data_IF_671551416696
#
_entry.id   IF_671551416696
#
_cell.length_a   1.000
_cell.length_b   1.000
_cell.length_c   1.000
_cell.angle_alpha   90.00
_cell.angle_beta   90.00
_cell.angle_gamma   90.00
#
_symmetry.space_group_name_H-M   'P 1'
#
loop_
_entity.id
_entity.type
_entity.pdbx_description
1 polymer ?
#
# COMPACT_ATOMS: atom_id res chain seq x y z
N UNK A 1 -23.56 8.66 -19.38
CA UNK A 1 -23.06 7.18 -19.35
C UNK A 1 -21.73 7.05 -19.79
N UNK A 2 -21.14 7.72 -20.65
CA UNK A 2 -19.59 6.97 -20.87
C UNK A 2 -18.51 7.23 -19.61
N UNK A 3 -18.56 8.17 -18.84
CA UNK A 3 -18.06 8.44 -17.84
C UNK A 3 -17.75 7.43 -16.71
N UNK A 4 -19.11 6.66 -16.30
CA UNK A 4 -19.22 5.61 -15.45
C UNK A 4 -18.18 4.29 -15.73
N UNK A 5 -18.52 4.49 -17.14
CA UNK A 5 -17.66 2.97 -17.36
C UNK A 5 -16.47 3.01 -17.34
N UNK A 6 -15.82 3.98 -18.08
CA UNK A 6 -14.26 3.93 -18.03
C UNK A 6 -13.63 4.03 -16.20
N UNK A 7 -14.26 4.69 -15.32
CA UNK A 7 -14.05 4.28 -13.91
C UNK A 7 -13.74 3.07 -13.30
N UNK A 8 -15.31 2.37 -14.09
CA UNK A 8 -15.26 1.05 -13.38
C UNK A 8 -14.06 0.22 -14.21
N UNK A 9 -13.49 0.41 -15.56
CA UNK A 9 -12.62 -0.26 -16.29
C UNK A 9 -11.03 -0.17 -15.97
N UNK A 10 -10.69 0.57 -15.12
CA UNK A 10 -9.59 1.65 -14.06
C UNK A 10 -9.46 0.46 -13.03
N UNK A 11 -11.11 0.36 -12.43
CA UNK A 11 -11.70 -0.24 -10.78
C UNK A 11 -11.28 -1.86 -11.54
N UNK A 12 -11.62 -2.09 -12.42
CA UNK A 12 -11.76 -3.65 -12.87
C UNK A 12 -10.14 -4.30 -13.19
N UNK A 13 -9.14 -2.91 -13.83
CA UNK A 13 -8.30 -3.78 -13.72
C UNK A 13 -7.30 -4.04 -12.81
N UNK A 14 -7.68 -3.14 -11.84
CA UNK A 14 -7.13 -2.89 -10.36
C UNK A 14 -7.57 -4.19 -9.36
N UNK A 15 -8.57 -4.80 -9.63
CA UNK A 15 -9.31 -5.63 -9.05
C UNK A 15 -8.64 -7.22 -9.12
N UNK A 16 -7.55 -7.05 -10.78
CA UNK A 16 -7.45 -8.14 -10.67
C UNK A 16 -6.25 -9.18 -10.29
N UNK A 17 -5.91 -8.54 -8.63
CA UNK A 17 -4.61 -9.25 -8.38
C UNK A 17 -4.90 -9.39 -6.72
N UNK A 18 -4.71 -10.76 -6.46
CA UNK A 18 -4.21 -11.42 -5.15
C UNK A 18 -4.71 -10.48 -3.61
N UNK A 19 -4.81 -11.80 -2.80
CA UNK A 19 -5.11 -11.67 -1.69
C UNK A 19 -5.51 -10.50 -0.45
N UNK A 20 -4.51 -9.24 -0.86
CA UNK A 20 -4.24 -7.54 -0.24
C UNK A 20 -5.41 -7.46 -0.93
N UNK A 21 -6.72 -7.34 -1.84
CA UNK A 21 -7.48 -6.92 -2.28
C UNK A 21 -8.95 -6.87 -1.57
N UNK A 22 -9.25 -8.11 -0.32
CA UNK A 22 -9.81 -8.10 0.47
C UNK A 22 -10.02 -7.13 1.18
N UNK A 23 -8.59 -6.89 1.94
CA UNK A 23 -8.75 -6.02 3.14
C UNK A 23 -8.88 -4.12 2.67
N UNK A 24 -8.15 -4.45 1.07
CA UNK A 24 -8.21 -2.86 0.45
C UNK A 24 -9.29 -2.47 0.17
N UNK A 25 -10.16 -3.37 -0.66
CA UNK A 25 -11.35 -3.04 -1.25
C UNK A 25 -12.70 -3.73 -0.69
N UNK A 26 -12.70 -5.00 -0.06
CA UNK A 26 -14.13 -5.74 -0.35
C UNK A 26 -14.09 -6.31 0.89
N UNK A 27 -13.49 -6.19 2.20
CA UNK A 27 -14.42 -6.71 3.47
C UNK A 27 -15.33 -5.59 4.16
N UNK A 28 -15.67 -5.93 4.37
CA UNK A 28 -17.42 -5.82 5.05
C UNK A 28 -18.47 -5.38 4.14
N UNK A 29 -19.89 -6.50 3.92
CA UNK A 29 -20.43 -6.36 3.11
C UNK A 29 -21.23 -4.47 3.64
N UNK A 30 -20.67 -3.84 4.38
CA UNK A 30 -20.77 -2.25 4.76
C UNK A 30 -19.82 -1.76 4.48
N UNK A 31 -18.41 -1.86 4.06
CA UNK A 31 -17.22 -1.79 4.01
C UNK A 31 -16.42 -0.68 3.39
N UNK A 32 -15.70 0.14 4.04
CA UNK A 32 -14.77 1.10 3.74
C UNK A 32 -13.97 0.58 2.52
N UNK A 33 -13.89 0.85 1.20
CA UNK A 33 -12.85 0.91 0.30
C UNK A 33 -11.64 2.23 1.00
N UNK A 34 -11.26 1.94 1.36
CA UNK A 34 -9.62 2.82 1.63
C UNK A 34 -9.35 3.64 1.10
N UNK A 35 -9.00 2.93 -0.15
CA UNK A 35 -7.87 3.69 -1.30
C UNK A 35 -8.83 4.19 -1.93
N UNK A 36 -10.05 4.23 -2.35
CA UNK A 36 -11.28 5.00 -2.61
C UNK A 36 -11.26 6.34 -2.19
N UNK A 37 -11.45 5.87 -0.80
CA UNK A 37 -11.83 7.71 0.34
C UNK A 37 -10.59 7.96 0.13
N UNK A 38 -9.14 7.40 0.11
CA UNK A 38 -8.08 8.30 0.37
C UNK A 38 -7.71 8.77 -0.84
N UNK A 39 -8.09 8.40 -1.99
CA UNK A 39 -8.21 9.33 -3.65
C UNK A 39 -8.84 10.73 -3.22
N UNK A 40 -10.38 9.85 -2.99
CA UNK A 40 -10.98 11.39 -3.25
C UNK A 40 -10.67 12.22 -2.00
N UNK A 41 -10.06 11.90 -0.62
CA UNK A 41 -10.00 12.97 0.02
C UNK A 41 -8.61 13.67 -0.71
N UNK A 42 -7.41 13.15 -0.97
CA UNK A 42 -6.16 13.61 -1.70
C UNK A 42 -6.69 14.67 -3.03
N UNK A 43 -7.43 14.32 -3.63
CA UNK A 43 -7.94 14.83 -4.58
C UNK A 43 -8.34 16.36 -4.43
N UNK A 44 -9.11 16.49 -2.80
CA UNK A 44 -9.65 17.75 -2.86
C UNK A 44 -9.07 18.95 -1.66
N UNK A 45 -8.38 18.02 -0.88
CA UNK A 45 -7.18 18.89 0.10
C UNK A 45 -5.80 19.33 -0.75
N UNK A 46 -5.32 18.63 -1.59
CA UNK A 46 -4.03 19.02 -2.13
C UNK A 46 -3.88 20.49 -2.48
N UNK A 47 -4.86 21.24 -2.92
CA UNK A 47 -4.58 22.56 -3.55
C UNK A 47 -4.50 23.85 -2.27
N UNK A 48 -5.38 23.43 -1.18
CA UNK A 48 -5.29 23.63 0.05
C UNK A 48 -3.98 23.79 1.13
N UNK A 49 -3.55 23.08 1.06
CA UNK A 49 -2.25 22.09 1.99
C UNK A 49 -0.60 22.54 1.26
N UNK A 50 -0.65 23.55 0.53
CA UNK A 50 0.71 23.52 -0.63
C UNK A 50 1.96 23.66 0.07
N UNK A 51 1.65 23.39 1.53
CA UNK A 51 3.41 23.78 1.92
C UNK A 51 3.82 22.92 3.61
N UNK A 52 3.08 22.08 3.79
CA UNK A 52 3.28 21.27 5.01
C UNK A 52 3.02 20.00 4.49
N UNK A 53 4.00 19.40 5.13
CA UNK A 53 4.10 17.78 4.84
C UNK A 53 3.50 16.82 6.04
N UNK A 54 2.56 16.04 5.78
CA UNK A 54 1.63 15.91 6.82
C UNK A 54 1.28 14.44 6.34
N UNK A 55 1.01 13.33 7.38
CA UNK A 55 0.01 11.86 7.01
C UNK A 55 -0.88 12.42 6.34
N UNK A 56 -1.60 11.94 5.37
CA UNK A 56 -2.38 12.01 4.89
C UNK A 56 -3.27 10.90 5.39
N UNK A 57 -3.06 9.63 5.17
CA UNK A 57 -3.84 8.75 5.40
C UNK A 57 -3.01 7.46 5.25
N UNK A 58 -3.82 6.32 6.10
CA UNK A 58 -3.52 4.98 6.51
C UNK A 58 -4.14 4.07 6.38
N UNK A 59 -4.03 3.37 5.16
CA UNK A 59 -4.45 2.10 5.16
C UNK A 59 -3.97 0.94 5.36
N UNK A 60 -4.82 0.38 5.93
CA UNK A 60 -4.38 -1.34 7.33
C UNK A 60 -4.86 -2.29 6.15
N UNK A 61 -3.65 -3.39 6.02
CA UNK A 61 -4.18 -4.66 5.47
C UNK A 61 -4.28 -5.87 6.77
N UNK A 62 -3.85 -4.94 7.82
CA UNK A 62 -4.22 -6.03 9.13
C UNK A 62 -5.73 -5.80 9.21
N UNK A 63 -6.25 -7.07 10.20
CA UNK A 63 -7.35 -7.07 10.49
C UNK A 63 -7.05 -8.04 11.95
N UNK A 64 -7.33 -7.54 12.95
CA UNK A 64 -7.02 -8.06 14.07
C UNK A 64 -8.24 -9.57 14.24
N UNK A 65 -9.52 -8.99 13.89
CA UNK A 65 -10.39 -10.18 14.31
C UNK A 65 -10.61 -11.63 13.14
N UNK A 66 -9.77 -11.44 12.31
CA UNK A 66 -9.17 -12.52 11.50
C UNK A 66 -8.00 -13.28 12.10
N UNK A 67 -7.16 -12.40 12.68
CA UNK A 67 -5.90 -12.52 13.49
C UNK A 67 -5.98 -13.25 14.80
N UNK A 68 -6.93 -12.97 15.81
CA UNK A 68 -7.45 -13.18 16.79
C UNK A 68 -8.34 -14.58 17.13
N UNK A 69 -8.62 -14.63 15.94
CA UNK A 69 -10.00 -16.34 15.30
C UNK A 69 -9.20 -17.16 15.22
N UNK A 70 -7.96 -16.95 15.38
CA UNK A 70 -6.86 -18.32 14.90
C UNK A 70 -6.81 -19.04 13.26
N UNK A 71 -7.63 -18.42 12.50
CA UNK A 71 -7.93 -18.85 10.94
C UNK A 71 -6.89 -18.45 10.24
N UNK A 72 -6.28 -17.22 10.55
CA UNK A 72 -5.07 -17.36 9.62
C UNK A 72 -4.05 -18.41 10.02
N UNK A 73 -3.39 -18.95 8.49
CA UNK A 73 -2.53 -19.59 9.42
C UNK A 73 -2.80 -21.44 9.50
N UNK A 74 -3.71 -20.90 9.81
CA UNK A 74 -4.40 -22.24 10.20
C UNK A 74 -4.24 -23.83 8.95
N UNK A 75 -3.50 -24.32 8.94
CA UNK A 75 -3.63 -25.27 8.01
C UNK A 75 -4.71 -26.30 7.65
N UNK A 76 -5.71 -26.32 8.84
CA UNK A 76 -6.39 -27.39 8.36
C UNK A 76 -7.52 -26.37 7.26
N UNK A 77 -7.42 -25.24 7.60
CA UNK A 77 -8.65 -24.34 6.70
C UNK A 77 -8.22 -23.84 5.61
N UNK A 78 -8.01 -24.58 4.12
CA UNK A 78 -6.57 -24.40 3.07
C UNK A 78 -7.42 -22.83 2.79
N UNK A 79 -8.89 -22.21 2.56
CA UNK A 79 -9.09 -21.16 2.20
C UNK A 79 -8.89 -20.11 3.07
N UNK A 80 -7.91 -19.91 4.26
CA UNK A 80 -7.39 -19.04 4.70
C UNK A 80 -5.71 -19.37 4.41
N UNK A 81 -5.21 -17.89 3.44
CA UNK A 81 -3.84 -17.80 3.42
C UNK A 81 -2.79 -17.77 4.84
N UNK A 82 -1.85 -17.37 4.14
CA UNK A 82 -1.01 -16.36 5.13
C UNK A 82 -0.83 -15.52 5.28
N UNK A 83 -0.17 -15.26 6.51
CA UNK A 83 -0.36 -13.74 6.61
C UNK A 83 0.30 -12.76 6.11
N UNK A 84 -0.58 -12.00 5.20
CA UNK A 84 0.21 -10.72 4.67
C UNK A 84 1.30 -10.07 5.46
N UNK A 85 2.68 -10.02 4.39
CA UNK A 85 3.78 -9.91 4.82
C UNK A 85 3.54 -8.35 5.18
N UNK A 86 3.04 -7.47 3.74
CA UNK A 86 2.23 -5.98 3.98
C UNK A 86 1.70 -5.72 4.92
N UNK A 87 1.52 -5.10 6.16
CA UNK A 87 0.64 -4.53 7.48
C UNK A 87 0.05 -3.31 7.06
N UNK A 88 0.65 -2.15 6.71
CA UNK A 88 -0.20 -1.18 6.42
C UNK A 88 0.45 -0.07 5.03
N UNK A 89 0.06 0.93 4.24
CA UNK A 89 0.06 1.60 3.54
C UNK A 89 -0.27 2.82 4.21
N UNK A 90 0.74 3.95 4.33
CA UNK A 90 0.44 5.15 4.70
C UNK A 90 1.07 6.28 3.21
N UNK A 91 0.16 7.39 3.07
CA UNK A 91 0.53 8.23 2.27
C UNK A 91 0.52 9.31 2.82
N UNK A 92 1.62 10.39 2.35
CA UNK A 92 2.04 11.44 2.89
C UNK A 92 1.80 12.53 1.73
N UNK A 93 1.37 13.20 1.53
CA UNK A 93 1.36 14.58 0.96
C UNK A 93 2.52 15.47 1.30
N UNK A 94 3.75 16.11 0.46
CA UNK A 94 4.77 16.71 1.09
C UNK A 94 4.38 17.62 -0.26
N UNK A 95 4.62 18.83 -0.09
CA UNK A 95 3.81 19.74 -1.12
C UNK A 95 2.90 19.57 -1.93
N UNK A 96 3.68 19.35 -3.69
CA UNK A 96 2.50 18.77 -4.59
C UNK A 96 2.44 17.38 -4.70
N UNK A 97 3.41 16.80 -3.85
CA UNK A 97 4.10 15.20 -4.16
C UNK A 97 3.53 14.17 -3.34
N UNK A 98 3.07 13.26 -4.06
CA UNK A 98 2.42 12.67 -3.09
C UNK A 98 3.16 11.39 -2.98
N UNK A 99 3.69 10.69 -1.57
CA UNK A 99 4.49 9.95 -0.80
C UNK A 99 4.10 8.22 -0.05
N UNK A 100 4.90 7.64 -0.60
CA UNK A 100 4.08 6.18 -0.27
C UNK A 100 5.20 5.23 0.87
N UNK A 101 4.43 5.24 1.41
CA UNK A 101 5.22 4.44 2.76
C UNK A 101 4.37 2.99 3.10
N UNK A 102 5.43 1.85 2.92
CA UNK A 102 4.80 0.58 3.00
C UNK A 102 5.13 -0.60 4.26
N UNK A 103 4.66 -0.88 5.19
CA UNK A 103 5.18 -1.43 6.35
C UNK A 103 4.84 -2.96 6.34
N UNK A 104 5.73 -3.40 6.36
CA UNK A 104 6.37 -4.72 6.49
C UNK A 104 6.44 -5.59 7.73
N UNK A 105 5.81 -6.74 8.44
CA UNK A 105 5.80 -7.38 9.05
C UNK A 105 7.48 -8.09 9.33
N UNK A 106 7.39 -8.52 7.63
CA UNK A 106 8.35 -9.30 7.21
C UNK A 106 9.00 -9.26 5.67
N UNK A 107 10.16 -9.25 5.65
CA UNK A 107 10.84 -8.83 4.17
C UNK A 107 11.35 -9.42 3.35
N UNK A 108 11.45 -10.14 2.16
CA UNK A 108 12.76 -10.20 2.01
C UNK A 108 13.51 -9.53 1.19
N UNK A 109 14.38 -8.61 1.29
CA UNK A 109 15.33 -7.78 0.58
C UNK A 109 16.04 -8.16 -0.49
N UNK A 110 16.65 -9.64 -0.61
CA UNK A 110 17.52 -9.64 -1.89
C UNK A 110 16.39 -10.85 -3.13
N UNK A 111 15.50 -11.16 -2.72
CA UNK A 111 14.64 -11.99 -3.35
C UNK A 111 13.25 -11.43 -3.85
N UNK A 112 12.29 -10.26 -2.62
CA UNK A 112 11.12 -10.25 -3.00
C UNK A 112 11.06 -9.19 -2.86
N UNK A 113 11.73 -7.78 -2.46
CA UNK A 113 11.64 -6.67 -2.23
C UNK A 113 11.84 -5.38 -3.36
N UNK A 114 12.58 -6.15 -4.25
CA UNK A 114 12.40 -5.54 -5.87
C UNK A 114 10.85 -5.73 -6.58
N UNK A 115 10.58 -6.89 -6.65
CA UNK A 115 8.93 -7.00 -6.92
C UNK A 115 7.65 -6.17 -6.42
N UNK A 116 8.28 -6.25 -4.94
CA UNK A 116 7.53 -5.45 -3.47
C UNK A 116 7.68 -4.35 -3.73
N UNK A 117 9.12 -3.21 -4.25
CA UNK A 117 9.48 -2.35 -4.82
C UNK A 117 8.93 -1.75 -5.91
N UNK A 118 8.61 -2.34 -6.96
CA UNK A 118 7.79 -2.05 -8.35
C UNK A 118 6.45 -1.97 -8.14
N UNK A 119 5.72 -2.92 -7.32
CA UNK A 119 4.48 -2.63 -6.94
C UNK A 119 3.83 -1.77 -6.37
N UNK A 120 4.44 -0.98 -5.40
CA UNK A 120 4.61 0.14 -4.69
C UNK A 120 4.72 1.33 -5.26
N UNK A 121 5.89 1.21 -6.69
CA UNK A 121 5.56 2.38 -7.36
C UNK A 121 4.55 2.21 -8.39
N UNK A 122 3.88 1.63 -8.64
CA UNK A 122 3.23 0.75 -9.58
C UNK A 122 1.85 1.52 -8.74
N UNK A 123 1.75 1.26 -7.73
CA UNK A 123 0.34 1.97 -6.68
C UNK A 123 0.09 3.21 -6.57
N UNK A 124 1.48 3.45 -6.21
CA UNK A 124 1.82 5.06 -6.23
C UNK A 124 1.66 5.89 -7.85
N UNK A 125 2.10 4.91 -8.83
CA UNK A 125 1.10 5.52 -9.97
C UNK A 125 0.21 5.72 -10.30
N UNK A 126 -0.88 4.70 -9.70
CA UNK A 126 -2.44 4.63 -10.13
C UNK A 126 -3.16 5.88 -9.08
N UNK A 127 -2.46 5.99 -7.55
CA UNK A 127 -2.97 6.35 -6.96
C UNK A 127 -3.47 8.15 -7.58
N UNK A 128 -2.01 8.87 -8.05
CA UNK A 128 -1.57 10.00 -8.63
C UNK A 128 -2.62 10.14 -10.02
N UNK A 129 -2.76 9.38 -10.62
CA UNK A 129 -3.34 9.32 -12.34
C UNK A 129 -4.72 9.64 -11.39
N UNK A 130 -5.16 8.20 -10.69
CA UNK A 130 -6.28 8.93 -9.87
C UNK A 130 -6.85 10.21 -9.63
N UNK A 131 -5.83 10.72 -8.72
CA UNK A 131 -5.76 12.04 -8.52
C UNK A 131 -5.88 13.10 -8.95
N UNK A 132 -4.79 13.39 -10.23
CA UNK A 132 -4.71 13.86 -11.05
C UNK A 132 -6.32 14.10 -11.94
N UNK A 133 -7.07 12.79 -12.01
CA UNK A 133 -8.40 12.29 -12.98
C UNK A 133 -9.20 13.52 -12.07
N UNK A 134 -9.56 13.16 -11.06
CA UNK A 134 -10.66 13.70 -9.89
C UNK A 134 -10.41 14.99 -10.08
N UNK A 135 -9.24 15.67 -9.92
CA UNK A 135 -8.48 17.48 -9.71
C UNK A 135 -9.12 18.04 -10.91
N UNK A 136 -9.35 17.40 -12.23
CA UNK A 136 -9.19 18.25 -13.60
C UNK A 136 -10.95 17.86 -13.29
N UNK A 137 -11.37 17.05 -12.90
CA UNK A 137 -13.06 17.23 -12.74
C UNK A 137 -13.61 18.19 -11.89
N UNK A 138 -12.86 18.51 -10.74
CA UNK A 138 -12.90 19.60 -9.66
C UNK A 138 -12.40 21.03 -10.41
N UNK A 139 -12.13 21.12 -11.29
CA UNK A 139 -11.50 22.34 -11.92
C UNK A 139 -10.03 22.61 -11.60
N UNK A 140 -9.06 21.88 -10.94
CA UNK A 140 -8.20 22.44 -10.61
C UNK A 140 -7.21 22.56 -11.54
N UNK A 141 -6.15 23.18 -11.69
CA UNK A 141 -5.16 22.98 -12.98
C UNK A 141 -3.41 22.70 -12.47
N UNK A 142 -3.65 22.40 -11.32
CA UNK A 142 -2.19 21.89 -11.38
C UNK A 142 -2.48 20.16 -10.49
N UNK A 143 -1.74 19.79 -10.95
CA UNK A 143 -1.76 17.89 -10.91
C UNK A 143 -0.71 17.85 -10.42
N UNK A 144 -0.69 17.03 -9.18
CA UNK A 144 -0.12 16.06 -8.18
C UNK A 144 1.70 15.48 -9.03
N UNK A 145 2.10 15.41 -8.16
CA UNK A 145 3.57 15.10 -8.32
C UNK A 145 4.05 13.29 -7.96
N UNK A 146 4.34 12.41 -8.62
CA UNK A 146 4.76 11.41 -7.52
C UNK A 146 6.59 11.87 -7.10
N UNK A 147 5.74 11.46 -5.46
CA UNK A 147 6.73 11.78 -4.78
C UNK A 147 7.82 10.12 -3.98
N UNK A 148 8.07 10.57 -3.27
CA UNK A 148 9.46 8.96 -2.61
C UNK A 148 8.29 7.77 -2.20
N UNK A 149 9.18 6.81 -2.23
CA UNK A 149 8.09 5.53 -1.78
C UNK A 149 9.43 4.92 -0.71
N UNK A 150 9.07 4.83 0.70
CA UNK A 150 9.44 4.58 1.75
C UNK A 150 9.12 2.88 2.05
N UNK A 151 10.26 2.06 2.67
CA UNK A 151 9.52 0.87 2.86
C UNK A 151 10.54 0.62 3.70
N UNK A 152 9.44 -0.21 4.93
CA UNK A 152 9.92 -0.15 6.61
C UNK A 152 9.69 -1.73 6.81
N UNK A 153 10.43 -2.84 7.51
CA UNK A 153 10.13 -3.95 7.78
C UNK A 153 10.44 -3.74 9.15
N UNK A 154 10.05 -4.93 9.72
CA UNK A 154 9.96 -5.32 11.22
C UNK A 154 10.90 -5.93 11.36
N UNK A 155 10.64 -6.97 10.31
CA UNK A 155 12.08 -8.03 10.06
C UNK A 155 12.16 -8.01 8.61
N UNK A 156 13.92 -7.86 8.77
CA UNK A 156 14.20 -7.88 7.31
C UNK A 156 15.03 -9.16 7.12
N UNK A 157 15.30 -10.15 6.25
CA UNK A 157 15.81 -11.10 5.95
C UNK A 157 16.41 -11.37 4.61
N UNK A 158 17.35 -11.74 4.51
CA UNK A 158 18.72 -11.83 3.51
C UNK A 158 18.73 -13.48 3.23
N UNK A 159 18.08 -14.08 2.17
CA UNK A 159 18.47 -15.31 2.17
C UNK A 159 19.51 -15.87 1.77
N UNK A 160 20.10 -14.57 1.06
CA UNK A 160 21.75 -15.13 0.20
C UNK A 160 22.67 -14.92 1.26
N UNK A 161 22.35 -14.01 2.03
CA UNK A 161 23.60 -13.74 3.31
C UNK A 161 23.16 -14.61 4.37
N UNK A 162 22.77 -15.26 4.60
CA UNK A 162 22.18 -16.14 5.99
C UNK A 162 23.72 -16.27 6.41
N UNK A 163 24.51 -16.62 6.16
CA UNK A 163 25.40 -17.30 6.38
C UNK A 163 26.83 -16.16 6.80
N UNK A 164 26.79 -15.91 5.97
CA UNK A 164 27.82 -14.12 6.41
C UNK A 164 27.36 -13.26 7.39
N UNK A 165 25.72 -12.34 7.85
CA UNK A 165 25.08 -12.09 8.53
C UNK A 165 25.30 -12.84 9.95
N UNK A 166 25.21 -14.24 10.13
CA UNK A 166 25.06 -14.95 11.39
C UNK A 166 26.97 -14.82 11.51
N UNK A 167 27.55 -14.96 10.39
CA UNK A 167 29.61 -14.97 10.93
C UNK A 167 29.69 -13.94 11.48
N UNK A 168 29.17 -12.79 11.03
CA UNK A 168 28.56 -11.40 10.99
C UNK A 168 28.27 -10.84 12.42
N UNK A 169 26.55 -11.33 13.11
CA UNK A 169 26.52 -11.20 13.97
C UNK A 169 27.22 -11.97 15.70
N UNK A 170 27.92 -13.22 14.68
CA UNK A 170 28.61 -13.79 15.95
C UNK A 170 29.97 -12.93 16.63
N UNK A 171 30.73 -12.31 15.51
CA UNK A 171 31.85 -11.67 15.21
C UNK A 171 32.02 -10.94 15.94
N UNK A 172 30.38 -9.68 16.07
CA UNK A 172 30.14 -8.65 16.96
C UNK A 172 29.75 -8.79 18.36
N UNK A 173 29.31 -10.06 18.87
CA UNK A 173 28.99 -10.29 20.28
C UNK A 173 30.29 -10.93 20.85
N UNK A 174 31.50 -11.10 20.41
CA UNK A 174 32.46 -11.14 21.59
C UNK A 174 33.33 -9.37 21.70
#
# INVERSE_FOLDING_TARGET
MVFAVKVIDIVSLIVRYGDYRGMLYEYWGRGVNQLALLIYKLARDVPQRCYKSFVYGSLSVYDPNKDCLQLVCDKRVASIGQFPCLTAIDVKLTGNAINLCALWRHQYFDTKAYGNLISLAMLLKVICDLVNYFRREFGFRKEVEYGKIASIACRADFSKYKSKVLSLLRTLGD
#
